data_IF_380870542704
#
_entry.id   IF_380870542704
#
_cell.length_a   1.000
_cell.length_b   1.000
_cell.length_c   1.000
_cell.angle_alpha   90.00
_cell.angle_beta   90.00
_cell.angle_gamma   90.00
#
_symmetry.space_group_name_H-M   'P 1'
#
loop_
_entity.id
_entity.type
_entity.pdbx_description
1 polymer ?
#
# COMPACT_ATOMS: atom_id res chain seq x y z
N UNK A 1 37.06 23.54 -12.25
CA UNK A 1 35.76 22.78 -12.95
C UNK A 1 36.27 21.41 -13.25
N UNK A 2 36.59 20.49 -12.65
CA UNK A 2 35.75 19.16 -13.48
C UNK A 2 34.51 18.23 -13.44
N UNK A 3 34.41 17.83 -14.29
CA UNK A 3 32.81 17.34 -14.39
C UNK A 3 32.97 16.13 -13.38
N UNK A 4 31.34 15.92 -12.58
CA UNK A 4 31.04 14.99 -12.22
C UNK A 4 30.11 13.57 -12.39
N UNK A 5 30.14 13.18 -13.76
CA UNK A 5 29.57 11.80 -14.03
C UNK A 5 29.36 10.67 -13.05
N UNK A 6 30.75 10.13 -12.53
CA UNK A 6 31.03 9.19 -11.35
C UNK A 6 29.69 10.05 -10.24
N UNK A 7 30.03 10.30 -9.43
CA UNK A 7 29.19 10.76 -8.59
C UNK A 7 27.54 10.92 -9.17
N UNK A 8 27.38 11.31 -10.24
CA UNK A 8 25.70 11.61 -10.65
C UNK A 8 24.88 9.54 -10.40
N UNK A 9 26.09 8.99 -11.27
CA UNK A 9 25.83 7.30 -11.43
C UNK A 9 26.13 6.87 -10.04
N UNK A 10 27.03 7.26 -9.42
CA UNK A 10 27.12 6.85 -7.73
C UNK A 10 25.42 6.93 -6.98
N UNK A 11 25.02 7.95 -7.00
CA UNK A 11 23.52 8.68 -6.63
C UNK A 11 22.18 7.50 -7.41
N UNK A 12 22.69 7.16 -8.45
CA UNK A 12 21.41 6.56 -9.07
C UNK A 12 21.49 5.27 -9.02
N UNK A 13 23.07 4.37 -8.82
CA UNK A 13 22.79 3.29 -8.03
C UNK A 13 22.58 2.36 -7.03
N UNK A 14 22.95 3.38 -5.73
CA UNK A 14 22.74 3.89 -4.52
C UNK A 14 21.01 4.23 -4.51
N UNK A 15 20.05 5.02 -4.92
CA UNK A 15 18.80 4.74 -5.31
C UNK A 15 17.96 3.06 -5.48
N UNK A 16 18.84 2.97 -6.72
CA UNK A 16 18.19 2.02 -6.97
C UNK A 16 18.55 0.71 -5.97
N UNK A 17 19.30 0.75 -5.51
CA UNK A 17 19.69 -0.21 -4.94
C UNK A 17 18.57 -0.07 -3.07
N UNK A 18 18.59 1.00 -2.55
CA UNK A 18 17.56 0.94 -2.00
C UNK A 18 16.01 0.94 -2.44
N UNK A 19 15.97 0.99 -3.45
CA UNK A 19 14.54 0.69 -3.85
C UNK A 19 14.61 -0.66 -4.16
N UNK A 20 15.44 -1.56 -4.67
CA UNK A 20 15.09 -3.16 -4.46
C UNK A 20 14.92 -3.50 -3.46
N UNK A 21 16.22 -3.04 -2.10
CA UNK A 21 16.24 -3.55 -0.83
C UNK A 21 14.50 -3.50 -0.25
N UNK A 22 14.40 -2.15 -0.28
CA UNK A 22 12.56 -1.94 -0.25
C UNK A 22 11.67 -2.94 -0.31
N UNK A 23 11.69 -2.82 -1.71
CA UNK A 23 10.92 -3.91 -2.15
C UNK A 23 10.98 -5.37 -1.80
N UNK A 24 12.01 -5.79 -1.67
CA UNK A 24 11.77 -7.14 -0.58
C UNK A 24 11.46 -7.20 0.51
N UNK A 25 11.94 -6.10 1.33
CA UNK A 25 11.37 -6.27 2.84
C UNK A 25 9.66 -5.93 2.92
N UNK A 26 9.28 -4.48 1.88
CA UNK A 26 7.73 -4.68 2.08
C UNK A 26 7.23 -6.19 1.57
N UNK A 27 7.64 -6.79 0.40
CA UNK A 27 7.22 -8.18 0.46
C UNK A 27 6.86 -9.21 1.42
N UNK A 28 7.85 -9.26 2.15
CA UNK A 28 8.03 -9.92 3.20
C UNK A 28 6.98 -9.66 4.42
N UNK A 29 6.79 -8.21 4.91
CA UNK A 29 6.03 -7.82 5.14
C UNK A 29 4.67 -7.55 5.15
N UNK A 30 4.17 -8.01 3.66
CA UNK A 30 2.90 -8.17 3.23
C UNK A 30 2.84 -9.93 3.37
N UNK A 31 3.30 -10.79 3.01
CA UNK A 31 3.70 -12.33 3.26
C UNK A 31 3.50 -12.50 4.65
N UNK A 32 4.45 -12.20 6.31
CA UNK A 32 4.16 -12.47 7.30
C UNK A 32 2.88 -11.44 7.75
N UNK A 33 2.15 -10.84 7.13
CA UNK A 33 1.37 -9.63 7.95
C UNK A 33 2.25 -8.78 8.83
N UNK A 34 3.33 -8.56 8.85
CA UNK A 34 3.75 -7.14 10.21
C UNK A 34 4.91 -6.46 9.36
N UNK A 35 4.85 -5.78 10.07
CA UNK A 35 5.59 -4.59 9.88
C UNK A 35 7.38 -4.60 10.42
N UNK A 36 7.45 -5.62 10.95
CA UNK A 36 9.05 -5.79 12.30
C UNK A 36 10.42 -5.85 10.73
N UNK A 37 10.25 -6.42 9.62
CA UNK A 37 11.16 -5.92 8.23
C UNK A 37 11.42 -4.73 8.14
N UNK A 38 10.28 -4.21 8.17
CA UNK A 38 10.54 -2.77 8.22
C UNK A 38 11.46 -1.92 8.78
N UNK A 39 10.48 -2.06 10.23
CA UNK A 39 11.11 -1.31 11.37
C UNK A 39 12.40 -1.93 11.36
N UNK A 40 13.22 -2.91 11.81
CA UNK A 40 14.30 -3.81 11.40
C UNK A 40 15.38 -2.55 10.89
N UNK A 41 15.13 -2.39 9.25
CA UNK A 41 15.53 -1.95 8.19
C UNK A 41 16.01 -0.52 8.55
N UNK A 42 15.10 -0.07 9.09
CA UNK A 42 14.43 1.58 8.97
C UNK A 42 15.69 1.84 10.69
N UNK A 43 15.67 1.19 11.44
CA UNK A 43 16.45 1.49 12.44
C UNK A 43 17.80 1.35 12.38
N UNK A 44 18.64 0.52 11.41
CA UNK A 44 19.83 0.91 10.97
C UNK A 44 19.87 2.01 10.39
N UNK A 45 19.09 2.51 9.19
CA UNK A 45 19.20 3.97 8.37
C UNK A 45 19.35 5.03 9.67
N UNK A 46 18.33 5.21 10.47
CA UNK A 46 18.06 6.14 11.45
C UNK A 46 19.23 6.54 12.15
N UNK A 47 19.71 5.36 12.85
CA UNK A 47 20.72 5.19 13.52
C UNK A 47 22.23 5.57 13.09
N UNK A 48 22.53 5.34 11.87
CA UNK A 48 23.48 6.16 10.53
C UNK A 48 23.11 8.10 10.66
N UNK A 49 21.83 8.41 11.15
CA UNK A 49 21.61 9.52 10.92
C UNK A 49 21.46 10.42 9.57
N UNK A 50 21.13 11.80 10.08
CA UNK A 50 20.95 12.41 8.03
C UNK A 50 21.32 12.13 7.16
N UNK A 51 22.39 11.52 6.77
CA UNK A 51 22.94 10.77 5.35
C UNK A 51 22.05 9.95 5.11
N UNK A 52 20.99 9.12 6.04
CA UNK A 52 20.20 8.16 5.34
C UNK A 52 18.86 8.83 4.89
N UNK A 53 18.42 10.12 4.69
CA UNK A 53 17.56 10.63 4.32
C UNK A 53 16.76 10.31 2.91
N UNK A 54 18.14 10.42 2.25
CA UNK A 54 18.00 10.05 0.64
C UNK A 54 17.12 8.40 0.77
N UNK A 55 18.18 7.48 1.50
CA UNK A 55 17.60 5.83 0.99
C UNK A 55 16.19 5.73 1.78
N UNK A 56 15.38 6.28 3.33
CA UNK A 56 14.46 6.63 3.49
C UNK A 56 13.52 6.88 2.56
N UNK A 57 13.67 8.00 1.66
CA UNK A 57 12.94 8.65 1.07
C UNK A 57 12.81 8.06 -0.33
N UNK A 58 13.70 6.94 -0.56
CA UNK A 58 13.08 6.03 -1.66
C UNK A 58 12.38 4.45 -0.66
N UNK A 59 12.61 4.21 -0.03
CA UNK A 59 11.89 3.18 0.87
C UNK A 59 10.00 3.90 1.02
N UNK A 60 10.04 5.36 1.07
CA UNK A 60 8.98 5.39 1.19
C UNK A 60 8.25 5.50 0.19
N UNK A 61 8.84 6.07 -1.20
CA UNK A 61 8.29 5.97 -2.48
C UNK A 61 7.90 4.40 -2.85
N UNK A 62 8.61 3.26 -2.80
CA UNK A 62 8.74 1.96 -2.71
C UNK A 62 7.06 2.19 -2.25
N UNK A 63 6.96 2.03 -0.94
CA UNK A 63 6.24 1.65 -0.02
C UNK A 63 4.64 2.18 -0.76
N UNK A 64 4.65 3.40 -1.12
CA UNK A 64 3.78 4.03 -1.76
C UNK A 64 3.17 3.75 -2.71
N UNK A 65 4.21 3.14 -3.43
CA UNK A 65 4.12 2.42 -5.13
C UNK A 65 3.12 1.33 -4.85
N UNK A 66 3.22 0.23 -3.73
CA UNK A 66 2.88 -0.95 -3.55
C UNK A 66 1.94 -0.71 -3.27
N UNK A 67 1.40 0.95 -2.21
CA UNK A 67 0.05 0.94 -1.69
C UNK A 67 -0.71 1.27 -2.94
N UNK A 68 -0.34 1.84 -3.67
CA UNK A 68 -1.11 2.31 -5.19
C UNK A 68 -1.24 1.11 -5.89
N UNK A 69 -0.73 0.54 -5.64
CA UNK A 69 -0.81 -0.92 -6.77
C UNK A 69 -1.70 -1.97 -5.91
N UNK A 70 -1.98 -2.04 -4.36
CA UNK A 70 -2.56 -3.02 -3.99
C UNK A 70 -4.26 -2.33 -4.59
N UNK A 71 -4.22 -0.60 -4.02
CA UNK A 71 -5.45 -0.54 -4.25
C UNK A 71 -6.02 -0.34 -5.40
N UNK A 72 -5.19 -0.65 -6.63
CA UNK A 72 -5.73 -1.06 -8.11
C UNK A 72 -6.24 -2.11 -8.34
N UNK A 73 -5.39 -3.04 -7.40
CA UNK A 73 -5.90 -4.36 -7.61
C UNK A 73 -7.31 -4.90 -6.55
N UNK A 74 -7.70 -4.07 -5.65
CA UNK A 74 -8.63 -4.22 -4.98
C UNK A 74 -10.02 -3.46 -6.19
N UNK A 75 -9.55 -2.52 -6.94
CA UNK A 75 -10.99 -1.85 -7.38
C UNK A 75 -10.96 -3.01 -8.84
N UNK A 76 -10.05 -3.31 -9.03
CA UNK A 76 -10.20 -4.61 -10.06
C UNK A 76 -10.71 -5.71 -9.60
N UNK A 77 -10.75 -6.71 -8.84
CA UNK A 77 -11.19 -7.20 -7.93
C UNK A 77 -13.01 -6.90 -7.79
N UNK A 78 -13.58 -5.57 -7.36
CA UNK A 78 -14.20 -5.39 -7.03
C UNK A 78 -15.47 -5.41 -8.19
N UNK A 79 -14.73 -4.35 -9.37
CA UNK A 79 -15.16 -4.72 -10.82
C UNK A 79 -15.47 -5.72 -11.66
N UNK A 80 -14.71 -6.84 -11.16
CA UNK A 80 -14.63 -8.07 -11.42
C UNK A 80 -15.72 -8.57 -11.02
N UNK A 81 -16.24 -8.57 -9.61
CA UNK A 81 -17.50 -8.76 -9.06
C UNK A 81 -18.57 -8.43 -9.11
N UNK A 82 -18.63 -7.23 -9.50
CA UNK A 82 -19.89 -6.28 -9.92
C UNK A 82 -20.73 -6.84 -11.59
N UNK A 83 -18.98 -7.28 -12.20
CA UNK A 83 -19.42 -7.66 -13.77
C UNK A 83 -20.01 -8.91 -13.87
N UNK A 84 -19.36 -9.92 -12.57
CA UNK A 84 -19.92 -11.09 -12.38
C UNK A 84 -21.40 -11.41 -11.72
N UNK A 85 -21.71 -10.88 -11.04
CA UNK A 85 -22.59 -10.26 -10.41
C UNK A 85 -23.89 -9.88 -11.13
N UNK A 86 -23.37 -9.15 -12.52
CA UNK A 86 -24.80 -8.66 -13.43
C UNK A 86 -24.93 -10.11 -14.53
N UNK A 87 -23.69 -10.45 -14.67
CA UNK A 87 -23.88 -11.82 -15.65
C UNK A 87 -25.02 -12.64 -14.98
N UNK A 88 -25.14 -12.84 -13.69
CA UNK A 88 -26.45 -14.08 -12.78
C UNK A 88 -27.64 -12.51 -13.10
N UNK A 89 -27.91 -11.67 -13.60
CA UNK A 89 -28.68 -11.05 -13.64
C UNK A 89 -29.09 -10.17 -12.27
N UNK A 90 -27.90 -9.33 -11.79
CA UNK A 90 -28.09 -9.26 -10.62
C UNK A 90 -27.89 -7.49 -10.56
N UNK A 91 -28.80 -6.80 -10.17
CA UNK A 91 -28.39 -4.90 -10.44
C UNK A 91 -28.22 -4.75 -9.16
N UNK A 92 -27.19 -3.54 -9.17
CA UNK A 92 -27.00 -2.98 -7.74
C UNK A 92 -26.94 -1.28 -7.84
N UNK A 93 -27.38 -0.97 -9.12
CA UNK A 93 -27.81 0.56 -9.30
C UNK A 93 -28.68 1.26 -8.28
N UNK A 94 -29.56 0.69 -7.85
CA UNK A 94 -30.44 1.30 -6.56
C UNK A 94 -29.65 1.60 -5.28
N UNK A 95 -28.78 0.52 -5.37
CA UNK A 95 -28.01 0.33 -3.78
C UNK A 95 -26.34 1.50 -3.40
N UNK A 96 -25.99 1.65 -4.47
CA UNK A 96 -24.75 2.29 -4.44
C UNK A 96 -23.65 2.36 -5.34
N UNK A 97 -24.14 1.17 -6.50
CA UNK A 97 -23.08 0.55 -7.07
C UNK A 97 -22.08 -0.06 -6.63
N UNK A 98 -20.78 -0.25 -7.18
CA UNK A 98 -19.55 -1.00 -6.82
C UNK A 98 -18.61 -0.60 -5.21
N UNK A 99 -19.26 0.61 -4.61
CA UNK A 99 -19.11 0.78 -3.62
C UNK A 99 -19.60 0.07 -2.20
N UNK A 100 -20.82 -0.97 -2.80
CA UNK A 100 -21.35 -1.50 -1.65
C UNK A 100 -21.05 -2.85 -1.92
N UNK A 101 -19.92 -3.24 -2.57
CA UNK A 101 -20.01 -4.80 -2.77
C UNK A 101 -18.23 -4.90 -1.84
N UNK A 102 -17.80 -4.10 -1.27
CA UNK A 102 -16.74 -4.58 -0.16
C UNK A 102 -17.51 -4.50 1.44
N UNK A 103 -19.20 -4.15 1.46
CA UNK A 103 -19.50 -4.52 2.68
C UNK A 103 -20.60 -5.48 2.49
N UNK A 104 -21.16 -5.28 1.14
CA UNK A 104 -22.15 -6.30 0.80
C UNK A 104 -22.36 -8.00 1.15
N UNK A 105 -22.87 -8.14 2.87
CA UNK A 105 -23.28 -9.18 3.08
C UNK A 105 -23.84 -10.33 2.38
N UNK A 106 -23.68 -11.80 3.10
CA UNK A 106 -24.63 -12.84 2.08
C UNK A 106 -26.34 -12.55 2.31
N UNK A 107 -26.60 -12.17 3.22
CA UNK A 107 -27.95 -12.00 3.82
C UNK A 107 -28.57 -10.70 3.01
N UNK A 108 -27.70 -9.80 2.34
CA UNK A 108 -28.22 -9.00 2.01
C UNK A 108 -28.23 -8.98 0.46
N UNK A 109 -27.28 -10.27 -0.01
CA UNK A 109 -27.43 -10.46 -1.40
C UNK A 109 -28.20 -11.50 -1.84
N UNK A 110 -28.98 -12.62 -0.76
CA UNK A 110 -30.12 -12.99 -0.78
C UNK A 110 -31.66 -12.21 -0.96
N UNK A 111 -31.69 -11.29 -0.28
CA UNK A 111 -32.70 -10.63 -0.11
C UNK A 111 -32.84 -9.38 -1.60
N UNK A 112 -31.63 -9.08 -2.06
CA UNK A 112 -31.54 -8.82 -3.19
C UNK A 112 -32.13 -9.61 -4.60
N UNK A 113 -31.51 -10.89 -4.58
CA UNK A 113 -32.17 -12.11 -5.57
C UNK A 113 -33.30 -12.22 -5.45
N UNK A 114 -33.62 -12.31 -3.95
CA UNK A 114 -35.58 -12.43 -3.89
C UNK A 114 -36.05 -11.21 -4.56
N UNK A 115 -35.63 -9.61 -4.50
CA UNK A 115 -36.28 -8.60 -4.63
C UNK A 115 -36.30 -8.24 -6.28
N UNK A 116 -35.20 -9.06 -6.66
CA UNK A 116 -34.77 -9.01 -8.37
C UNK A 116 -36.01 -10.39 -8.87
N UNK A 117 -36.57 -11.48 -8.54
CA UNK A 117 -36.76 -12.72 -8.74
C UNK A 117 -36.38 -13.74 -9.54
N UNK A 118 -34.56 -13.89 -8.78
CA UNK A 118 -33.57 -14.67 -9.15
C UNK A 118 -33.73 -15.85 -8.75
N UNK A 119 -34.70 -16.33 -9.35
CA UNK A 119 -35.04 -18.20 -8.40
C UNK A 119 -34.61 -19.01 -9.34
N UNK A 120 -33.32 -18.99 -10.13
CA UNK A 120 -32.44 -20.04 -10.56
C UNK A 120 -31.36 -21.01 -9.59
N UNK A 121 -31.62 -21.71 -8.73
CA UNK A 121 -30.93 -22.36 -8.05
C UNK A 121 -29.33 -21.84 -8.06
N UNK A 122 -29.21 -22.48 -9.44
CA UNK A 122 -27.37 -22.06 -10.03
C UNK A 122 -26.73 -20.84 -9.80
N UNK A 123 -27.88 -19.84 -10.28
CA UNK A 123 -27.62 -18.27 -10.18
C UNK A 123 -27.57 -18.39 -8.87
N UNK A 124 -27.93 -18.19 -8.08
CA UNK A 124 -28.06 -17.55 -6.13
C UNK A 124 -26.97 -18.50 -5.67
N UNK A 125 -26.92 -19.99 -5.80
CA UNK A 125 -25.40 -20.76 -5.24
C UNK A 125 -24.01 -19.94 -6.10
N UNK A 126 -23.98 -19.61 -6.99
CA UNK A 126 -23.07 -19.05 -8.04
C UNK A 126 -22.78 -17.48 -7.14
N UNK A 127 -23.83 -16.83 -7.39
CA UNK A 127 -23.55 -15.70 -7.04
C UNK A 127 -22.93 -15.09 -5.25
N UNK A 128 -23.79 -16.39 -4.81
CA UNK A 128 -23.19 -16.18 -3.19
C UNK A 128 -21.87 -16.84 -2.88
N UNK A 129 -21.63 -17.68 -3.97
CA UNK A 129 -20.20 -18.10 -3.54
C UNK A 129 -18.98 -16.98 -4.12
N UNK A 130 -19.07 -16.59 -5.34
CA UNK A 130 -18.41 -15.61 -5.90
C UNK A 130 -18.28 -14.28 -5.01
N UNK A 131 -19.31 -13.61 -4.00
CA UNK A 131 -19.38 -13.14 -3.61
C UNK A 131 -18.26 -13.51 -2.19
N UNK A 132 -18.44 -14.80 -1.74
CA UNK A 132 -17.39 -14.95 -0.34
C UNK A 132 -16.24 -15.17 -1.20
N UNK A 133 -15.91 -15.87 -2.20
CA UNK A 133 -14.12 -15.89 -2.80
C UNK A 133 -14.02 -14.44 -3.18
N UNK A 134 -14.82 -13.58 -3.63
CA UNK A 134 -14.44 -12.22 -3.52
C UNK A 134 -13.99 -11.16 -2.57
N UNK A 135 -14.98 -11.79 -1.55
CA UNK A 135 -14.76 -11.07 0.55
C UNK A 135 -13.39 -11.95 0.79
N UNK A 136 -12.91 -12.82 0.74
CA UNK A 136 -12.08 -12.93 1.15
C UNK A 136 -10.60 -12.46 0.73
N UNK A 137 -10.51 -12.42 -0.80
CA UNK A 137 -9.57 -11.67 -1.78
C UNK A 137 -9.55 -9.66 -0.91
N UNK A 138 -11.02 -9.24 -1.27
CA UNK A 138 -11.13 -7.95 -0.61
C UNK A 138 -10.45 -7.82 0.75
N UNK A 139 -10.57 -8.74 1.90
CA UNK A 139 -9.97 -8.17 3.08
C UNK A 139 -9.07 -8.47 3.32
N UNK A 140 -7.86 -9.17 2.70
CA UNK A 140 -6.45 -9.57 2.61
C UNK A 140 -6.00 -8.38 1.53
N UNK A 141 -6.49 -7.99 0.68
CA UNK A 141 -5.87 -6.77 0.25
C UNK A 141 -5.88 -5.46 1.21
N UNK A 142 -7.34 -5.06 1.95
CA UNK A 142 -7.63 -4.36 2.77
C UNK A 142 -6.77 -4.08 4.13
N UNK A 143 -6.40 -5.48 4.37
CA UNK A 143 -5.50 -5.99 5.31
C UNK A 143 -3.77 -5.47 5.11
N UNK A 144 -3.83 -5.79 3.77
CA UNK A 144 -2.57 -5.31 3.06
C UNK A 144 -2.10 -3.92 2.90
N UNK A 145 -3.30 -2.93 2.26
CA UNK A 145 -3.69 -1.97 2.19
C UNK A 145 -2.81 -1.20 4.10
N UNK A 146 -3.31 -1.53 4.81
CA UNK A 146 -3.59 -1.04 6.17
C UNK A 146 -1.78 -1.30 6.71
N UNK A 147 -1.19 -2.34 6.10
CA UNK A 147 0.09 -2.38 6.96
C UNK A 147 0.75 -1.57 5.74
N UNK A 148 0.77 -1.27 5.17
CA UNK A 148 0.95 -0.51 4.03
C UNK A 148 1.25 1.13 4.80
N UNK A 149 -0.17 1.39 5.04
CA UNK A 149 -0.32 2.88 5.88
C UNK A 149 0.71 3.43 6.75
N UNK A 150 0.47 1.60 7.64
CA UNK A 150 1.75 1.54 9.15
C UNK A 150 3.02 2.42 8.58
N UNK A 151 3.00 1.14 7.78
CA UNK A 151 4.67 2.18 7.31
C UNK A 151 4.97 3.15 6.66
N UNK A 152 4.03 3.23 5.66
CA UNK A 152 4.21 4.65 5.36
C UNK A 152 4.39 5.78 6.72
N UNK A 153 3.48 6.09 7.86
CA UNK A 153 3.40 6.62 9.24
C UNK A 153 4.90 6.75 9.54
N UNK A 154 5.31 5.21 10.03
CA UNK A 154 6.27 4.94 10.59
C UNK A 154 7.99 5.92 9.41
N UNK A 155 7.62 5.90 8.52
CA UNK A 155 8.95 6.46 7.22
C UNK A 155 8.67 7.89 7.39
N UNK A 156 7.66 8.34 7.79
CA UNK A 156 6.99 9.98 7.50
C UNK A 156 7.40 10.26 9.05
N UNK A 157 7.46 9.70 10.26
CA UNK A 157 7.50 9.85 11.32
C UNK A 157 9.28 10.40 11.37
N UNK A 158 9.88 9.08 11.05
CA UNK A 158 11.77 9.47 10.77
C UNK A 158 11.85 10.25 9.96
N UNK A 159 11.76 10.16 8.79
CA UNK A 159 11.92 11.36 8.31
C UNK A 159 11.49 12.74 8.27
N UNK A 160 10.59 13.20 9.19
CA UNK A 160 10.66 14.38 10.27
C UNK A 160 11.82 14.79 10.82
N UNK A 161 11.86 13.43 11.87
CA UNK A 161 13.00 13.62 12.89
C UNK A 161 14.32 14.16 12.15
N UNK A 162 14.71 12.81 11.52
CA UNK A 162 16.24 13.40 11.09
C UNK A 162 16.39 14.40 10.13
N UNK A 163 15.07 14.83 8.92
CA UNK A 163 15.25 16.48 8.48
C UNK A 163 15.36 17.54 9.67
N UNK A 164 14.73 17.57 10.61
CA UNK A 164 14.60 18.01 11.87
C UNK A 164 16.37 18.52 12.29
N UNK A 165 16.56 16.96 12.66
CA UNK A 165 18.09 16.96 13.07
C UNK A 165 19.13 17.54 12.13
N UNK A 166 19.04 17.37 10.77
CA UNK A 166 19.85 17.86 9.82
C UNK A 166 19.95 19.50 9.50
N UNK A 167 18.60 20.27 9.62
CA UNK A 167 18.53 21.58 9.38
C UNK A 167 19.86 22.26 10.91
N UNK A 168 19.24 21.57 11.99
CA UNK A 168 19.78 22.04 13.15
C UNK A 168 21.94 21.75 13.54
N UNK A 169 22.10 20.86 12.77
CA UNK A 169 23.11 20.33 12.55
C UNK A 169 23.93 21.52 11.71
N UNK A 170 22.97 22.14 10.54
CA UNK A 170 23.71 23.08 9.53
C UNK A 170 23.62 24.60 10.23
N UNK A 171 22.59 24.43 11.36
CA UNK A 171 22.78 25.46 12.03
C UNK A 171 23.96 26.43 12.98
N UNK A 172 24.28 24.73 13.82
CA UNK A 172 25.31 25.01 14.72
C UNK A 172 26.91 24.68 13.84
N UNK A 173 26.87 24.47 12.59
CA UNK A 173 28.21 24.13 12.13
C UNK A 173 28.46 25.29 11.48
N UNK A 174 27.03 26.32 11.19
CA UNK A 174 27.14 27.77 11.15
C UNK A 174 27.64 28.81 12.09
N UNK A 175 27.90 28.65 13.02
CA UNK A 175 27.88 29.18 14.22
C UNK A 175 29.36 28.97 14.79
N UNK A 176 29.87 27.66 14.24
CA UNK A 176 31.30 27.64 14.90
C UNK A 176 32.00 27.85 13.86
N UNK A 177 32.23 28.17 12.73
CA UNK A 177 32.89 29.17 11.87
C UNK A 177 33.10 30.79 12.36
N UNK A 178 32.59 31.21 13.10
CA UNK A 178 32.52 32.53 13.39
C UNK A 178 33.49 33.52 14.39
N UNK A 179 34.17 32.69 15.48
CA UNK A 179 35.20 32.67 16.32
C UNK A 179 36.71 32.54 16.02
#
# INVERSE_FOLDING_TARGET
MANKPSASIYSIVEKAYFRLQAGDVITHCLEDGSTDPVHEMIQEMVLAGPQSLDGLREILGEAMKRKAQVYDDLNQVTNQLSIILKGYGISLERRGGNQVLQTLSEMQLLEILDEQNILEIEARSGSVQVLKDSHELISTLLIKIRLLENVETYLQDWLWGLTYQFIRQEEDGTNETLF
#
